data_IF_923862723716
#
_entry.id   IF_923862723716
#
_cell.length_a   1.000
_cell.length_b   1.000
_cell.length_c   1.000
_cell.angle_alpha   90.00
_cell.angle_beta   90.00
_cell.angle_gamma   90.00
#
_symmetry.space_group_name_H-M   'P 1'
#
loop_
_entity.id
_entity.type
_entity.pdbx_description
1 polymer ?
#
# COMPACT_ATOMS: atom_id res chain seq x y z
N UNK A 1 -6.60 -15.63 10.66
CA UNK A 1 -6.28 -14.61 9.38
C UNK A 1 -7.49 -13.44 9.36
N UNK A 2 -8.54 -13.93 8.59
CA UNK A 2 -9.97 -13.08 8.28
C UNK A 2 -9.96 -12.21 9.50
N UNK A 3 -10.47 -13.13 10.85
CA UNK A 3 -10.76 -12.80 12.06
C UNK A 3 -9.44 -11.08 12.22
N UNK A 4 -8.49 -11.27 12.18
CA UNK A 4 -7.40 -9.84 12.88
C UNK A 4 -7.77 -9.34 11.63
N UNK A 5 -7.98 -9.50 10.76
CA UNK A 5 -8.63 -8.69 9.38
C UNK A 5 -9.38 -7.53 9.49
N UNK A 6 -10.03 -8.22 9.69
CA UNK A 6 -11.99 -7.34 10.65
C UNK A 6 -11.46 -6.48 11.70
N UNK A 7 -10.76 -6.82 12.66
CA UNK A 7 -11.08 -6.40 13.74
C UNK A 7 -9.77 -5.20 13.64
N UNK A 8 -8.59 -5.25 13.43
CA UNK A 8 -7.78 -4.46 13.09
C UNK A 8 -7.35 -3.48 12.00
N UNK A 9 -8.95 -3.34 11.34
CA UNK A 9 -9.08 -2.51 10.15
C UNK A 9 -8.15 -0.75 10.44
N UNK A 10 -8.40 -0.74 11.71
CA UNK A 10 -8.12 1.16 12.52
C UNK A 10 -6.58 0.88 12.43
N UNK A 11 -6.03 -0.07 12.98
CA UNK A 11 -4.36 -0.14 12.52
C UNK A 11 -4.10 0.32 11.19
N UNK A 12 -4.69 -0.46 10.29
CA UNK A 12 -4.26 -0.23 8.74
C UNK A 12 -4.90 1.08 8.34
N UNK A 13 -5.54 1.61 8.62
CA UNK A 13 -6.27 3.16 8.32
C UNK A 13 -4.57 4.19 8.86
N UNK A 14 -4.60 3.97 9.76
CA UNK A 14 -3.48 4.90 10.74
C UNK A 14 -2.49 4.29 9.78
N UNK A 15 -1.74 3.03 9.55
CA UNK A 15 -0.99 2.57 9.30
C UNK A 15 -0.52 3.40 7.78
N UNK A 16 -1.99 3.31 6.43
CA UNK A 16 -1.64 3.74 5.64
C UNK A 16 -2.09 5.40 6.04
N UNK A 17 -2.41 6.00 6.73
CA UNK A 17 -2.57 7.30 6.63
C UNK A 17 -1.36 7.95 7.52
N UNK A 18 0.06 7.43 7.97
CA UNK A 18 1.27 7.32 7.90
C UNK A 18 2.30 6.84 7.44
N UNK A 19 2.80 5.56 7.74
CA UNK A 19 4.01 4.93 6.94
C UNK A 19 3.55 5.04 5.58
N UNK A 20 2.26 4.34 5.03
CA UNK A 20 1.83 4.53 3.78
C UNK A 20 2.02 5.66 2.93
N UNK A 21 1.63 6.84 3.75
CA UNK A 21 2.33 7.92 2.98
C UNK A 21 3.04 9.07 3.44
N UNK A 22 4.08 8.06 3.84
CA UNK A 22 5.56 8.73 4.21
C UNK A 22 6.63 8.99 3.04
N UNK A 23 7.31 9.73 2.86
CA UNK A 23 7.16 11.08 3.46
C UNK A 23 5.73 12.19 2.87
N UNK A 24 5.30 12.89 3.71
CA UNK A 24 4.34 13.69 3.15
C UNK A 24 4.26 14.10 2.08
N UNK A 25 4.71 15.13 1.60
CA UNK A 25 5.20 15.83 0.34
C UNK A 25 6.13 15.79 -0.98
N UNK A 26 6.53 15.08 -1.28
CA UNK A 26 5.62 14.00 -1.94
C UNK A 26 5.80 13.00 -1.21
N UNK A 27 4.77 11.75 -1.25
CA UNK A 27 4.64 10.29 -0.74
C UNK A 27 4.94 9.63 -1.52
N UNK A 28 6.26 9.16 -1.21
CA UNK A 28 7.02 7.65 -2.16
C UNK A 28 5.90 7.06 -2.60
N UNK A 29 5.09 6.51 -2.42
CA UNK A 29 4.42 5.61 -3.32
C UNK A 29 3.74 5.80 -4.51
N UNK A 30 3.77 7.44 -4.50
CA UNK A 30 2.98 8.32 -5.71
C UNK A 30 4.24 7.92 -6.44
N UNK A 31 5.25 8.41 -6.49
CA UNK A 31 6.80 8.40 -6.73
C UNK A 31 7.19 6.91 -7.84
N UNK A 32 6.96 5.69 -6.99
CA UNK A 32 7.35 4.50 -7.35
C UNK A 32 5.42 3.99 -8.20
N UNK A 33 4.77 4.47 -7.61
CA UNK A 33 3.46 3.85 -8.80
C UNK A 33 3.98 4.55 -10.34
N UNK A 34 4.37 5.95 -10.47
CA UNK A 34 4.04 6.51 -11.44
C UNK A 34 5.59 5.63 -12.37
N UNK A 35 6.17 5.28 -12.06
CA UNK A 35 7.69 4.80 -12.06
C UNK A 35 7.37 3.19 -12.60
N UNK A 36 6.40 2.56 -11.88
CA UNK A 36 5.65 0.65 -12.34
C UNK A 36 4.90 1.29 -13.70
N UNK A 37 4.20 2.43 -13.60
CA UNK A 37 3.17 2.68 -15.08
C UNK A 37 4.26 2.71 -15.67
N UNK A 38 5.00 4.02 -15.67
CA UNK A 38 5.85 4.41 -17.11
C UNK A 38 6.80 3.27 -17.49
N UNK A 39 6.85 1.90 -16.90
CA UNK A 39 7.68 0.84 -17.64
C UNK A 39 9.20 1.24 -17.12
N UNK A 40 9.82 2.28 -16.74
CA UNK A 40 11.07 2.43 -16.19
C UNK A 40 11.42 1.76 -15.16
N UNK A 41 10.59 1.10 -14.47
CA UNK A 41 10.72 0.20 -13.09
C UNK A 41 11.82 -1.19 -13.11
N UNK A 42 10.98 -1.60 -14.32
CA UNK A 42 11.64 -3.36 -14.70
C UNK A 42 12.50 -3.46 -15.81
N UNK A 43 13.03 -2.59 -16.82
CA UNK A 43 13.42 -2.18 -17.88
C UNK A 43 13.81 -0.54 -18.24
N UNK A 44 14.98 -0.45 -18.70
CA UNK A 44 15.15 1.16 -19.53
C UNK A 44 16.67 2.00 -18.72
N UNK A 45 17.01 3.12 -18.67
CA UNK A 45 17.91 3.73 -18.74
C UNK A 45 18.43 3.60 -16.61
N UNK A 46 17.25 3.56 -15.90
CA UNK A 46 17.30 3.25 -14.43
C UNK A 46 16.50 2.12 -13.67
N UNK A 47 16.52 1.16 -13.81
CA UNK A 47 15.81 0.17 -13.38
C UNK A 47 15.43 0.30 -11.84
N UNK A 48 14.21 0.22 -10.77
CA UNK A 48 13.98 0.20 -9.84
C UNK A 48 15.15 -0.97 -8.92
N UNK A 49 15.98 -0.25 -8.02
CA UNK A 49 16.67 -1.53 -7.28
C UNK A 49 16.02 -2.14 -6.36
N UNK A 50 16.58 -3.13 -5.72
CA UNK A 50 15.76 -4.09 -4.51
C UNK A 50 15.32 -3.10 -3.52
N UNK A 51 16.17 -1.78 -2.93
CA UNK A 51 15.34 -0.90 -2.14
C UNK A 51 14.24 -0.50 -2.82
N UNK A 52 14.10 0.49 -3.84
CA UNK A 52 13.28 0.97 -4.49
C UNK A 52 11.52 -0.15 -4.65
N UNK A 53 11.80 -1.38 -4.92
CA UNK A 53 10.88 -2.54 -4.28
C UNK A 53 10.44 -2.54 -2.93
N UNK A 54 11.32 -2.95 -1.70
CA UNK A 54 11.43 -2.38 -0.60
C UNK A 54 10.29 -1.15 -0.50
N UNK A 55 10.20 0.16 -0.85
CA UNK A 55 10.14 1.05 -0.57
C UNK A 55 8.45 1.15 -1.24
N UNK A 56 8.23 0.29 -2.87
CA UNK A 56 7.01 0.11 -2.63
C UNK A 56 5.95 -0.94 -1.82
N UNK A 57 6.69 -1.87 -1.49
CA UNK A 57 6.02 -2.63 -0.24
C UNK A 57 5.71 -2.21 0.97
N UNK A 58 6.80 -1.31 1.60
CA UNK A 58 6.85 -0.70 2.98
C UNK A 58 5.52 0.08 2.87
N UNK A 59 5.74 1.20 1.91
CA UNK A 59 4.43 1.93 1.83
C UNK A 59 3.06 1.24 1.22
N UNK A 60 2.88 0.47 0.32
CA UNK A 60 2.06 -0.06 -0.43
C UNK A 60 1.25 -1.11 0.76
N UNK A 61 1.82 -1.89 1.31
CA UNK A 61 1.22 -3.18 2.12
C UNK A 61 0.01 -2.41 3.24
N UNK A 62 0.84 -1.46 3.83
CA UNK A 62 -0.79 -0.78 4.86
C UNK A 62 -2.08 -0.52 3.66
N UNK A 63 -2.17 -0.12 2.72
CA UNK A 63 -3.04 0.34 1.77
C UNK A 63 -3.52 -1.22 1.39
N UNK A 64 -2.91 -2.38 0.97
CA UNK A 64 -3.71 -3.26 0.57
C UNK A 64 -4.21 -4.13 1.86
N UNK A 65 -3.55 -3.87 3.55
CA UNK A 65 -4.31 -4.70 4.21
C UNK A 65 -5.66 -3.86 4.78
N UNK A 66 -5.60 -2.50 4.38
CA UNK A 66 -6.56 -1.70 4.68
C UNK A 66 -7.95 -1.93 3.80
N UNK A 67 -7.82 -1.99 2.37
CA UNK A 67 -8.09 -2.62 1.35
C UNK A 67 -9.17 -3.87 1.78
N UNK A 68 -8.83 -4.62 1.62
CA UNK A 68 -9.23 -6.30 2.06
C UNK A 68 -9.69 -6.19 2.80
N UNK A 69 -9.14 -5.57 4.65
CA UNK A 69 -10.50 -5.46 5.80
C UNK A 69 -11.66 -4.57 5.18
N UNK A 70 -11.12 -3.57 4.37
CA UNK A 70 -12.74 -2.68 4.09
C UNK A 70 -13.87 -3.91 2.94
N UNK A 71 -13.19 -4.66 1.96
CA UNK A 71 -14.17 -5.46 1.53
C UNK A 71 -14.63 -6.41 2.30
N UNK A 72 -13.86 -7.33 3.45
CA UNK A 72 -14.25 -7.98 4.44
C UNK A 72 -15.10 -7.77 4.80
N UNK A 73 -15.14 -6.80 5.56
CA UNK A 73 -16.15 -5.86 6.61
C UNK A 73 -17.48 -5.53 5.70
N UNK A 74 -17.60 -5.15 4.41
CA UNK A 74 -18.68 -4.90 3.58
C UNK A 74 -19.82 -5.81 3.53
N UNK A 75 -18.75 -7.35 3.06
CA UNK A 75 -19.68 -8.07 3.11
C UNK A 75 -20.58 -8.53 4.24
N UNK A 76 -20.58 -8.19 5.30
CA UNK A 76 -20.84 -8.58 6.44
C UNK A 76 -22.43 -7.94 7.24
N UNK A 77 -22.77 -7.06 6.52
CA UNK A 77 -24.05 -5.84 6.88
C UNK A 77 -24.83 -6.12 5.35
N UNK A 78 -24.84 -7.52 5.53
CA UNK A 78 -26.19 -8.41 4.24
C UNK A 78 -27.04 -8.93 4.67
N UNK A 79 -27.04 -9.44 5.97
CA UNK A 79 -28.08 -10.37 6.74
C UNK A 79 -28.50 -9.49 8.15
#
# INVERSE_FOLDING_TARGET
MEKELRQHWKLFLIASLTLGLAPFNPPHIVGKINWIMGGGAFSGDNPMKLMDWFDVLLHGLPWILLLISILLNSKRKRS
#
